data_IF_221247338809
#
_entry.id   IF_221247338809
#
_cell.length_a   1.000
_cell.length_b   1.000
_cell.length_c   1.000
_cell.angle_alpha   90.00
_cell.angle_beta   90.00
_cell.angle_gamma   90.00
#
_symmetry.space_group_name_H-M   'P 1'
#
loop_
_entity.id
_entity.type
_entity.pdbx_description
1 polymer ?
#
# COMPACT_ATOMS: atom_id res chain seq x y z
N UNK A 1 11.45 -1.69 10.92
CA UNK A 1 11.47 -0.75 10.51
C UNK A 1 9.72 -0.21 10.07
N UNK A 2 9.71 -1.25 8.50
CA UNK A 2 8.24 -0.85 8.20
C UNK A 2 6.96 -0.79 9.05
N UNK A 3 6.90 -1.76 9.96
CA UNK A 3 6.09 -2.05 10.72
C UNK A 3 5.93 -1.41 12.13
N UNK A 4 7.40 -0.50 12.71
CA UNK A 4 7.25 0.41 13.09
C UNK A 4 6.89 2.39 12.59
N UNK A 5 6.88 2.36 11.61
CA UNK A 5 6.25 3.80 10.44
C UNK A 5 4.53 3.33 10.51
N UNK A 6 4.10 2.16 10.33
CA UNK A 6 2.86 1.49 10.32
C UNK A 6 2.46 1.81 11.26
N UNK A 7 2.74 1.49 12.94
CA UNK A 7 2.38 1.56 14.40
C UNK A 7 2.21 2.93 14.65
N UNK A 8 2.87 4.12 13.72
CA UNK A 8 3.02 5.56 13.83
C UNK A 8 1.51 6.00 13.45
N UNK A 9 0.42 5.21 12.33
CA UNK A 9 -0.45 5.66 12.14
C UNK A 9 -1.33 5.05 13.21
N UNK A 10 -1.48 3.65 14.22
CA UNK A 10 -1.97 3.40 14.72
C UNK A 10 -1.16 2.49 15.38
N UNK A 11 -0.91 2.40 16.77
CA UNK A 11 -0.41 0.98 16.93
C UNK A 11 -0.62 -0.33 17.24
N UNK A 12 -2.23 -0.72 16.71
CA UNK A 12 -2.61 -1.79 17.23
C UNK A 12 -2.83 -2.32 15.45
N UNK A 13 -1.76 -1.84 14.76
CA UNK A 13 -2.05 -2.83 13.19
C UNK A 13 -1.18 -3.98 13.56
N UNK A 14 -1.32 -4.65 13.41
CA UNK A 14 -0.37 -6.52 12.93
C UNK A 14 -0.02 -6.81 11.54
N UNK A 15 1.49 -7.31 11.35
CA UNK A 15 1.55 -7.53 10.19
C UNK A 15 0.58 -8.84 9.98
N UNK A 16 0.36 -9.10 8.54
CA UNK A 16 -0.22 -9.94 8.15
C UNK A 16 0.68 -10.98 7.16
N UNK A 17 1.03 -10.54 5.83
CA UNK A 17 1.58 -10.92 5.11
C UNK A 17 2.39 -9.86 4.72
N UNK A 18 3.59 -9.99 3.68
CA UNK A 18 4.53 -9.62 2.91
C UNK A 18 5.59 -10.80 1.54
N UNK A 19 5.49 -9.81 0.49
CA UNK A 19 6.39 -11.08 0.03
C UNK A 19 6.89 -10.02 -1.15
N UNK A 20 7.85 -10.52 -1.80
CA UNK A 20 8.66 -9.64 -3.27
C UNK A 20 7.51 -9.96 -4.65
N UNK A 21 7.69 -8.44 -5.18
CA UNK A 21 7.56 -8.57 -6.42
C UNK A 21 8.78 -8.31 -7.58
N UNK A 22 8.60 -9.66 -7.98
CA UNK A 22 10.30 -9.27 -9.35
C UNK A 22 9.39 -9.85 -10.34
N UNK A 23 9.52 -8.11 -10.83
CA UNK A 23 8.64 -8.32 -12.59
C UNK A 23 10.08 -7.99 -12.94
N UNK A 24 10.09 -8.68 -14.10
CA UNK A 24 10.74 -8.75 -15.62
C UNK A 24 10.32 -8.33 -16.48
N UNK A 25 10.99 -7.23 -17.72
CA UNK A 25 10.51 -6.76 -18.43
C UNK A 25 9.34 -7.95 -19.25
N UNK A 26 8.48 -6.85 -19.93
CA UNK A 26 7.02 -7.63 -20.03
C UNK A 26 6.62 -7.78 -19.24
N UNK A 27 6.45 -7.99 -17.88
CA UNK A 27 5.47 -8.01 -16.64
C UNK A 27 4.72 -7.33 -16.15
N UNK A 28 3.61 -7.29 -15.55
CA UNK A 28 2.58 -6.68 -14.71
C UNK A 28 1.82 -7.49 -13.73
N UNK A 29 1.61 -6.32 -12.97
CA UNK A 29 0.64 -6.62 -11.93
C UNK A 29 -1.07 -6.52 -12.12
N UNK A 30 -1.67 -7.02 -12.27
CA UNK A 30 -2.93 -7.04 -12.77
C UNK A 30 -4.01 -5.93 -11.28
N UNK A 31 -5.30 -5.43 -12.21
CA UNK A 31 -5.88 -4.87 -11.26
C UNK A 31 -6.65 -5.68 -10.34
N UNK A 32 -6.02 -5.30 -8.73
CA UNK A 32 -6.94 -6.01 -7.50
C UNK A 32 -7.00 -4.89 -6.46
N UNK A 33 -7.45 -5.10 -5.40
CA UNK A 33 -7.52 -4.80 -4.41
C UNK A 33 -6.73 -5.92 -2.90
N UNK A 34 -6.68 -5.27 -2.15
CA UNK A 34 -5.93 -5.98 -0.32
C UNK A 34 -7.45 -6.58 0.49
N UNK A 35 -9.03 -6.41 -0.14
CA UNK A 35 -9.48 -5.97 0.82
C UNK A 35 -10.12 -7.74 1.07
N UNK A 36 -10.25 -7.82 2.60
CA UNK A 36 -10.44 -9.57 3.07
C UNK A 36 -11.53 -9.63 4.16
N UNK A 37 -12.25 -10.44 3.56
CA UNK A 37 -13.44 -10.35 4.38
C UNK A 37 -13.49 -10.76 5.91
N UNK A 38 -14.10 -9.93 6.83
CA UNK A 38 -13.89 -10.85 8.25
C UNK A 38 -12.74 -9.51 8.82
N UNK A 39 -12.24 -8.69 8.27
CA UNK A 39 -10.99 -8.10 7.99
C UNK A 39 -11.79 -6.34 7.99
N UNK A 40 -11.26 -5.75 9.21
CA UNK A 40 -11.32 -4.17 8.73
C UNK A 40 -10.06 -3.62 8.12
N UNK A 41 -10.56 -2.37 7.08
CA UNK A 41 -9.56 -2.06 6.13
C UNK A 41 -8.22 -1.71 7.15
N UNK A 42 -7.24 -2.34 5.93
CA UNK A 42 -5.97 -2.32 6.60
C UNK A 42 -4.86 -1.20 5.70
N UNK A 43 -3.75 -1.31 6.16
CA UNK A 43 -2.13 -0.63 5.73
C UNK A 43 -1.98 -1.54 4.69
N UNK A 44 -2.29 -1.14 3.08
CA UNK A 44 -1.29 -2.26 2.52
C UNK A 44 0.24 -1.61 1.79
N UNK A 45 1.19 -2.01 1.60
CA UNK A 45 2.56 -1.11 1.95
C UNK A 45 3.46 -1.73 0.27
N UNK A 46 4.40 -0.79 0.00
CA UNK A 46 4.99 -1.02 -1.10
C UNK A 46 6.62 -0.84 -0.66
N UNK A 47 7.86 -0.92 -0.77
CA UNK A 47 8.86 -0.69 -0.57
C UNK A 47 10.07 -1.05 -1.93
N UNK A 48 10.11 -0.01 -2.50
CA UNK A 48 11.21 -0.13 -3.93
C UNK A 48 12.66 -0.29 -3.20
N UNK A 49 12.93 -1.71 -4.30
CA UNK A 49 14.25 -1.85 -3.77
C UNK A 49 14.96 -1.41 -5.33
N UNK A 50 14.49 -1.53 -6.11
CA UNK A 50 14.87 -1.29 -7.96
C UNK A 50 13.61 -0.47 -8.02
N UNK A 51 13.56 0.63 -9.05
CA UNK A 51 13.02 1.43 -10.20
C UNK A 51 13.25 1.23 -11.07
N UNK A 52 13.52 0.66 -12.26
CA UNK A 52 14.07 1.64 -13.53
C UNK A 52 13.59 2.30 -14.06
N UNK A 53 13.71 3.38 -15.11
CA UNK A 53 12.95 4.18 -15.59
C UNK A 53 12.17 3.33 -16.54
N UNK A 54 10.80 3.65 -17.24
CA UNK A 54 9.66 2.56 -17.34
C UNK A 54 9.35 1.33 -17.25
N UNK A 55 10.25 1.19 -15.79
CA UNK A 55 9.86 -0.30 -14.94
C UNK A 55 8.14 -0.74 -14.80
N UNK A 56 7.37 0.36 -14.67
CA UNK A 56 6.53 -0.16 -14.53
C UNK A 56 5.78 1.24 -13.27
N UNK A 57 4.76 2.21 -14.06
CA UNK A 57 3.79 2.75 -12.62
C UNK A 57 3.03 1.89 -11.66
N UNK A 58 3.24 2.32 -10.58
CA UNK A 58 2.08 2.21 -9.58
C UNK A 58 1.15 2.89 -10.22
N UNK A 59 -0.29 2.31 -10.25
CA UNK A 59 -1.56 3.28 -10.26
C UNK A 59 -2.50 2.88 -9.36
N UNK A 60 -2.52 3.97 -8.45
CA UNK A 60 -4.22 3.64 -7.61
C UNK A 60 -4.98 3.84 -8.54
N UNK A 61 -6.47 3.15 -8.25
CA UNK A 61 -7.48 3.48 -8.48
C UNK A 61 -9.21 3.77 -7.79
N UNK A 62 -9.63 5.01 -7.56
CA UNK A 62 -10.34 5.50 -6.86
C UNK A 62 -11.52 6.23 -7.98
N UNK A 63 -12.76 5.26 -7.38
CA UNK A 63 -14.44 5.69 -8.15
C UNK A 63 -14.85 6.79 -7.31
N UNK A 64 -15.33 8.07 -8.31
CA UNK A 64 -15.52 9.09 -7.82
C UNK A 64 -17.11 9.17 -8.38
N UNK A 65 -18.27 9.00 -8.13
CA UNK A 65 -19.15 9.25 -9.06
C UNK A 65 -19.19 8.17 -9.71
N UNK A 66 -19.27 8.50 -10.82
CA UNK A 66 -19.60 7.91 -12.22
C UNK A 66 -17.88 8.22 -13.12
N UNK A 67 -17.25 8.01 -12.65
CA UNK A 67 -15.86 8.24 -12.64
C UNK A 67 -14.86 7.16 -12.25
N UNK A 68 -13.67 6.45 -13.00
CA UNK A 68 -12.35 5.68 -12.54
C UNK A 68 -11.69 7.22 -12.42
N UNK A 69 -11.01 7.51 -10.99
CA UNK A 69 -9.73 8.47 -10.96
C UNK A 69 -8.47 7.47 -10.51
N UNK A 70 -7.67 7.83 -11.77
CA UNK A 70 -5.94 7.23 -11.96
C UNK A 70 -5.10 8.15 -11.15
N UNK A 71 -4.95 7.64 -10.00
CA UNK A 71 -3.43 8.42 -9.13
C UNK A 71 -2.20 7.42 -9.62
N UNK A 72 -1.12 7.88 -10.66
CA UNK A 72 -0.01 7.19 -10.70
C UNK A 72 1.41 7.58 -9.88
N UNK A 73 1.88 6.96 -9.35
CA UNK A 73 2.55 6.70 -8.52
C UNK A 73 4.28 6.65 -8.89
N UNK A 74 5.04 7.72 -9.23
CA UNK A 74 6.56 7.20 -9.82
C UNK A 74 7.71 7.39 -7.87
N UNK A 75 7.77 6.00 -7.73
CA UNK A 75 8.90 6.25 -6.06
C UNK A 75 9.84 6.27 -6.86
N UNK A 76 10.90 7.14 -5.77
CA UNK A 76 12.45 6.69 -6.02
C UNK A 76 13.06 5.52 -5.24
N UNK A 77 14.45 4.30 -5.85
CA UNK A 77 14.56 4.10 -4.59
C UNK A 77 14.44 3.93 -3.49
N UNK A 78 14.20 3.02 -2.58
CA UNK A 78 14.32 2.82 -0.86
C UNK A 78 13.10 3.85 -1.02
N UNK A 79 11.75 4.07 -1.75
CA UNK A 79 10.75 5.22 -1.01
C UNK A 79 9.86 3.74 -0.37
N UNK A 80 8.97 4.18 1.03
CA UNK A 80 7.87 3.40 1.37
C UNK A 80 6.69 3.80 0.83
N UNK A 81 5.06 3.35 0.09
CA UNK A 81 4.42 3.55 -0.06
C UNK A 81 3.67 3.02 0.82
N UNK A 82 2.66 3.78 1.59
CA UNK A 82 1.59 2.88 2.15
C UNK A 82 0.14 3.67 1.85
N UNK A 83 -1.02 2.57 1.69
CA UNK A 83 -2.37 2.82 1.06
C UNK A 83 -3.29 2.87 1.83
N UNK A 84 -4.45 2.17 1.59
CA UNK A 84 -5.19 1.45 1.81
C UNK A 84 -5.98 0.04 1.37
N UNK A 85 -5.77 -0.74 2.09
CA UNK A 85 -6.20 -2.23 1.83
C UNK A 85 -7.38 -2.39 0.76
N UNK A 86 -8.00 -1.17 0.56
CA UNK A 86 -9.43 -1.35 -0.25
C UNK A 86 -9.13 -0.62 -1.39
N UNK A 87 -7.97 0.05 -1.46
CA UNK A 87 -7.62 0.67 -3.00
C UNK A 87 -7.76 0.00 -3.64
N UNK A 88 -8.41 0.34 -5.14
CA UNK A 88 -7.99 -0.99 -6.11
C UNK A 88 -6.67 -0.50 -6.75
N UNK A 89 -5.79 -0.98 -7.10
CA UNK A 89 -4.59 -0.66 -7.87
C UNK A 89 -3.98 -1.93 -8.78
N UNK A 90 -2.91 -1.50 -9.65
CA UNK A 90 -2.04 -2.09 -10.77
C UNK A 90 -1.16 -1.64 -10.99
N UNK A 91 0.29 -2.50 -11.29
CA UNK A 91 1.30 -1.99 -11.62
C UNK A 91 1.11 -1.92 -13.42
N UNK A 92 1.85 -1.34 -14.10
CA UNK A 92 1.90 -1.04 -15.35
C UNK A 92 2.88 -1.80 -15.52
N UNK A 93 2.73 -2.26 -16.81
CA UNK A 93 3.72 -3.01 -17.53
C UNK A 93 4.87 -2.69 -17.51
N UNK A 94 6.20 -3.20 -17.11
CA UNK A 94 7.37 -2.97 -17.44
C UNK A 94 8.04 -3.45 -18.80
N UNK A 95 8.21 -1.73 -19.24
CA UNK A 95 8.73 -1.76 -20.75
C UNK A 95 10.62 -1.42 -20.93
N UNK A 96 10.70 -1.22 -20.04
CA UNK A 96 12.30 -1.28 -19.68
C UNK A 96 12.85 -2.40 -19.98
N UNK A 97 14.18 -2.88 -20.11
CA UNK A 97 15.14 -3.89 -20.30
C UNK A 97 15.78 -4.80 -19.09
N UNK A 98 15.17 -3.80 -17.72
CA UNK A 98 16.15 -4.27 -16.56
C UNK A 98 14.76 -5.06 -15.69
N UNK A 99 14.87 -5.49 -14.47
CA UNK A 99 14.13 -6.04 -13.43
C UNK A 99 13.80 -5.23 -12.47
N UNK A 100 12.09 -5.24 -12.14
CA UNK A 100 11.81 -4.22 -11.21
C UNK A 100 11.76 -4.99 -9.83
N UNK A 101 12.02 -4.57 -8.71
CA UNK A 101 12.19 -5.20 -7.49
C UNK A 101 11.31 -4.45 -6.60
N UNK A 102 10.35 -4.93 -5.72
CA UNK A 102 9.51 -4.34 -4.91
C UNK A 102 9.16 -5.25 -3.39
N UNK A 103 9.23 -5.17 -2.80
CA UNK A 103 8.67 -5.84 -1.45
C UNK A 103 7.51 -4.95 -0.75
N UNK A 104 6.05 -6.09 -0.97
CA UNK A 104 4.95 -6.08 -0.61
C UNK A 104 4.82 -6.51 0.53
N UNK A 105 3.63 -6.07 1.15
CA UNK A 105 3.01 -6.39 2.55
C UNK A 105 1.62 -5.73 2.92
N UNK A 106 0.56 -6.42 4.14
CA UNK A 106 -0.21 -5.73 4.76
C UNK A 106 -0.08 -6.05 6.08
N UNK A 107 -0.79 -4.56 6.54
CA UNK A 107 -0.79 -4.71 8.17
C UNK A 107 -2.61 -4.81 8.13
N UNK A 108 -3.34 -5.76 8.89
CA UNK A 108 -4.43 -5.00 9.50
C UNK A 108 -4.72 -4.61 11.13
N UNK A 109 -5.73 -4.22 11.98
CA UNK A 109 -6.09 -4.27 13.16
C UNK A 109 -6.08 -5.19 13.53
N UNK A 110 -5.58 -5.13 14.73
CA UNK A 110 -5.72 -6.17 16.16
C UNK A 110 -7.27 -6.83 16.02
N UNK A 111 -7.53 -7.86 15.61
CA UNK A 111 -8.82 -8.14 15.95
C UNK A 111 -9.32 -8.36 17.44
N UNK A 112 -8.18 -8.81 18.05
CA UNK A 112 -8.51 -8.76 19.83
C UNK A 112 -8.28 -7.72 20.44
N UNK A 113 -8.06 -6.20 19.33
CA UNK A 113 -7.74 -4.72 20.20
C UNK A 113 -9.07 -4.23 19.48
N UNK A 114 -9.65 -4.61 18.80
CA UNK A 114 -10.32 -3.66 17.71
C UNK A 114 -11.28 -2.33 18.34
N UNK A 115 -11.65 -2.87 19.88
CA UNK A 115 -12.57 -1.55 20.64
C UNK A 115 -11.01 -0.46 21.02
N UNK A 116 -10.00 -0.87 21.53
CA UNK A 116 -8.65 -0.36 21.42
C UNK A 116 -8.51 0.74 20.51
N UNK A 117 -8.14 -0.17 18.87
CA UNK A 117 -7.92 0.52 18.12
C UNK A 117 -8.83 1.91 17.28
N UNK A 118 -10.02 1.47 17.81
CA UNK A 118 -11.60 2.45 17.16
C UNK A 118 -11.49 3.62 18.52
N UNK A 119 -11.07 3.23 19.50
CA UNK A 119 -11.05 4.19 20.54
C UNK A 119 -9.60 4.93 19.97
N UNK A 120 -8.52 4.96 19.95
CA UNK A 120 -7.41 5.83 19.30
C UNK A 120 -7.54 6.78 18.23
N UNK A 121 -8.87 6.37 17.20
CA UNK A 121 -9.49 7.32 16.40
C UNK A 121 -10.26 8.23 16.44
N UNK A 122 -10.84 7.77 17.59
CA UNK A 122 -12.04 8.43 17.89
C UNK A 122 -11.60 9.84 18.65
N UNK A 123 -10.44 9.41 20.00
CA UNK A 123 -9.90 10.38 20.88
C UNK A 123 -9.07 10.84 20.00
N UNK A 124 -8.85 10.90 18.56
CA UNK A 124 -7.98 11.84 17.53
C UNK A 124 -6.54 11.72 17.84
N UNK A 125 -6.30 9.95 18.33
CA UNK A 125 -4.51 9.86 19.13
C UNK A 125 -4.27 8.85 17.63
N UNK A 126 -5.14 8.58 16.86
CA UNK A 126 -4.94 7.70 15.49
C UNK A 126 -4.87 8.61 14.17
N UNK A 127 -3.80 8.83 12.97
CA UNK A 127 -4.04 9.44 12.11
C UNK A 127 -4.45 8.46 10.88
N UNK A 128 -5.40 7.36 11.34
CA UNK A 128 -6.22 6.15 10.40
C UNK A 128 -7.13 7.00 9.39
N UNK A 129 -8.09 7.74 9.93
CA UNK A 129 -8.67 8.53 8.44
C UNK A 129 -7.74 9.64 7.80
N UNK A 130 -6.88 10.32 8.17
CA UNK A 130 -6.00 11.10 7.78
C UNK A 130 -4.68 10.61 6.98
N UNK A 131 -4.06 9.26 7.27
CA UNK A 131 -3.62 8.75 6.00
C UNK A 131 -4.00 8.20 4.73
N UNK A 132 -3.87 9.60 4.06
CA UNK A 132 -3.85 9.12 2.34
C UNK A 132 -2.64 8.79 1.75
N UNK A 133 -1.89 8.34 1.53
CA UNK A 133 -0.91 7.74 0.08
C UNK A 133 -0.04 8.76 0.60
N UNK A 134 0.98 8.35 1.52
CA UNK A 134 2.49 8.73 2.00
C UNK A 134 3.74 8.28 1.56
N UNK A 135 4.09 8.76 0.69
CA UNK A 135 5.64 8.47 0.42
C UNK A 135 6.91 9.31 0.83
N UNK A 136 7.67 8.39 1.35
CA UNK A 136 9.55 9.69 1.38
C UNK A 136 9.45 10.42 0.15
N UNK A 137 9.46 11.56 0.33
CA UNK A 137 10.08 12.55 -0.78
C UNK A 137 11.33 12.73 0.61
#
# INVERSE_FOLDING_TARGET
MIHDEITKINKYFKPYDWWAHILEPGQSTLYHSHEKEGFRDGIAWVYYVTYPENSGDMVLIVDALKKKLMYTIRPVVGNLVLFPTHVPHLVKRNVSTETRISIAGNHYPDSEKIDEFSKEIYEGRSNYFYYVGHYNN
#
